data_IF_905395670715
#
_entry.id   IF_905395670715
#
_cell.length_a   1.000
_cell.length_b   1.000
_cell.length_c   1.000
_cell.angle_alpha   90.00
_cell.angle_beta   90.00
_cell.angle_gamma   90.00
#
_symmetry.space_group_name_H-M   'P 1'
#
loop_
_entity.id
_entity.type
_entity.pdbx_description
1 polymer ?
#
# COMPACT_ATOMS: atom_id res chain seq x y z
N UNK A 1 40.55 -23.18 15.69
CA UNK A 1 40.65 -21.83 14.50
C UNK A 1 40.08 -20.79 14.69
N UNK A 2 40.95 -19.84 14.97
CA UNK A 2 40.50 -19.08 16.35
C UNK A 2 39.29 -17.34 15.26
N UNK A 3 38.49 -16.84 15.75
CA UNK A 3 38.04 -16.05 15.12
C UNK A 3 38.64 -15.18 14.35
N UNK A 4 39.60 -14.60 14.79
CA UNK A 4 40.36 -13.73 13.97
C UNK A 4 41.24 -14.06 12.61
N UNK A 5 41.18 -15.26 12.74
CA UNK A 5 41.57 -16.18 10.98
C UNK A 5 40.84 -16.02 10.26
N UNK A 6 39.04 -16.40 10.59
CA UNK A 6 38.48 -15.80 9.39
C UNK A 6 38.05 -14.44 9.21
N UNK A 7 38.17 -13.58 10.04
CA UNK A 7 37.93 -12.20 9.48
C UNK A 7 38.89 -11.53 8.47
N UNK A 8 40.40 -12.12 8.83
CA UNK A 8 41.55 -11.95 7.87
C UNK A 8 41.40 -12.50 6.68
N UNK A 9 40.81 -14.27 6.52
CA UNK A 9 40.50 -14.72 5.70
C UNK A 9 39.70 -14.00 4.42
N UNK A 10 38.47 -13.36 5.15
CA UNK A 10 37.55 -13.06 4.39
C UNK A 10 38.07 -11.39 3.73
N UNK A 11 38.96 -10.85 4.40
CA UNK A 11 38.87 -9.29 4.06
C UNK A 11 40.98 -9.78 3.14
N UNK A 12 41.08 -10.62 2.78
CA UNK A 12 41.97 -10.58 1.71
C UNK A 12 41.39 -10.98 0.40
N UNK A 13 42.34 -9.46 -0.27
CA UNK A 13 41.89 -9.32 -1.70
C UNK A 13 41.30 -10.51 -2.23
N UNK A 14 42.35 -11.20 -2.02
CA UNK A 14 42.61 -12.90 -3.48
C UNK A 14 41.16 -13.44 -2.74
N UNK A 15 40.39 -13.44 -1.82
CA UNK A 15 39.07 -13.63 -1.06
C UNK A 15 37.83 -13.02 -0.98
N UNK A 16 37.72 -11.83 -1.91
CA UNK A 16 36.55 -11.28 -2.06
C UNK A 16 35.38 -11.63 -2.69
N UNK A 17 35.36 -12.24 -3.36
CA UNK A 17 34.38 -13.28 -4.17
C UNK A 17 33.48 -14.11 -2.87
N UNK A 18 34.05 -14.48 -2.03
CA UNK A 18 33.59 -14.67 -0.75
C UNK A 18 32.34 -14.37 -0.07
N UNK A 19 32.73 -13.17 0.28
CA UNK A 19 31.78 -12.12 0.61
C UNK A 19 30.42 -11.88 -0.25
N UNK A 20 31.35 -11.46 -1.82
CA UNK A 20 30.26 -11.11 -2.50
C UNK A 20 29.15 -12.50 -3.00
N UNK A 21 29.90 -14.03 -2.71
CA UNK A 21 28.49 -14.71 -3.23
C UNK A 21 28.06 -15.03 -1.74
N UNK A 22 28.77 -15.01 -0.51
CA UNK A 22 27.39 -15.07 0.72
C UNK A 22 26.40 -13.94 -0.21
N UNK A 23 26.56 -12.39 0.31
CA UNK A 23 25.44 -11.69 -0.30
C UNK A 23 24.68 -11.94 -1.01
N UNK A 24 25.41 -12.70 -2.16
CA UNK A 24 24.31 -12.93 -3.18
C UNK A 24 23.28 -14.43 -3.44
N UNK A 25 23.96 -15.24 -2.69
CA UNK A 25 23.20 -16.04 -2.14
C UNK A 25 22.09 -15.86 -0.93
N UNK A 26 22.40 -14.57 -0.01
CA UNK A 26 21.28 -14.10 0.85
C UNK A 26 20.05 -13.50 0.09
N UNK A 27 20.54 -12.31 -0.86
CA UNK A 27 19.51 -12.19 -1.83
C UNK A 27 18.92 -12.52 -3.00
N UNK A 28 19.37 -13.76 -3.34
CA UNK A 28 18.34 -14.62 -4.04
C UNK A 28 17.46 -15.20 -3.12
N UNK A 29 18.01 -16.06 -1.71
CA UNK A 29 17.30 -16.94 -0.95
C UNK A 29 16.07 -15.64 -0.23
N UNK A 30 16.75 -14.29 -0.26
CA UNK A 30 15.61 -12.93 0.19
C UNK A 30 14.46 -13.12 -0.45
N UNK A 31 14.81 -12.66 -1.80
CA UNK A 31 13.97 -12.07 -2.86
C UNK A 31 13.56 -13.61 -3.61
N UNK A 32 13.52 -14.82 -3.08
CA UNK A 32 12.63 -15.59 -3.83
C UNK A 32 11.54 -16.26 -2.24
N UNK A 33 12.33 -15.71 -1.23
CA UNK A 33 10.90 -16.16 -0.13
C UNK A 33 10.18 -15.08 -0.06
N UNK A 34 10.35 -13.89 -0.12
CA UNK A 34 9.79 -12.73 -0.90
C UNK A 34 8.42 -12.86 -1.72
N UNK A 35 8.82 -13.28 -3.14
CA UNK A 35 8.04 -13.82 -4.35
C UNK A 35 7.19 -14.85 -3.92
N UNK A 36 7.64 -15.70 -3.32
CA UNK A 36 6.84 -17.17 -2.93
C UNK A 36 5.52 -16.38 -1.85
N UNK A 37 5.92 -15.51 -0.72
CA UNK A 37 5.02 -15.37 0.02
C UNK A 37 3.91 -13.76 -0.29
N UNK A 38 4.93 -13.06 -1.16
CA UNK A 38 3.43 -12.28 -2.05
C UNK A 38 2.92 -13.47 -2.97
N UNK A 39 3.33 -14.17 -3.71
CA UNK A 39 2.25 -14.78 -4.75
C UNK A 39 0.99 -15.82 -3.56
N UNK A 40 1.86 -16.24 -2.62
CA UNK A 40 0.61 -17.10 -1.71
C UNK A 40 -0.28 -16.58 -1.01
N UNK A 41 0.20 -14.85 -0.42
CA UNK A 41 -0.79 -14.09 0.20
C UNK A 41 -1.26 -13.26 -0.64
N UNK A 42 -1.48 -13.04 -1.80
CA UNK A 42 -2.47 -12.20 -2.73
C UNK A 42 -3.28 -12.52 -2.50
N UNK A 43 -3.83 -10.31 -2.39
CA UNK A 43 -5.79 -10.93 -2.41
C UNK A 43 -6.55 -11.46 -3.23
N UNK A 44 -7.20 -12.26 -2.97
CA UNK A 44 -8.40 -12.77 -3.94
C UNK A 44 -8.96 -11.61 -4.96
N UNK A 45 -8.99 -11.98 -6.68
CA UNK A 45 -10.32 -11.42 -7.30
C UNK A 45 -11.33 -12.14 -7.31
N UNK A 46 -12.05 -11.79 -7.23
CA UNK A 46 -13.60 -12.30 -6.77
C UNK A 46 -14.73 -11.30 -7.03
N UNK A 47 -15.62 -12.16 -7.54
CA UNK A 47 -17.20 -11.76 -7.45
C UNK A 47 -17.78 -10.60 -5.87
N UNK A 48 -18.58 -9.89 -5.98
CA UNK A 48 -19.34 -9.45 -5.11
C UNK A 48 -20.53 -9.31 -5.31
N UNK A 49 -21.13 -10.35 -4.27
CA UNK A 49 -22.68 -10.27 -4.33
C UNK A 49 -23.14 -9.91 -3.14
N UNK A 50 -24.49 -9.13 -3.55
CA UNK A 50 -25.37 -8.67 -2.37
C UNK A 50 -25.91 -9.58 -1.52
N UNK A 51 -26.50 -9.25 -0.14
CA UNK A 51 -27.43 -10.00 0.85
C UNK A 51 -28.87 -11.24 -0.04
N UNK A 52 -28.88 -10.60 -0.98
CA UNK A 52 -30.08 -11.37 -1.67
C UNK A 52 -29.30 -12.22 -3.14
N UNK A 53 -27.89 -12.28 -2.40
CA UNK A 53 -27.42 -13.40 -3.75
C UNK A 53 -27.24 -12.48 -5.85
N UNK A 54 -27.68 -11.67 -5.43
CA UNK A 54 -27.46 -10.48 -6.86
C UNK A 54 -26.12 -10.13 -7.19
N UNK A 55 -25.38 -10.69 -8.44
CA UNK A 55 -24.33 -10.19 -8.27
C UNK A 55 -24.19 -8.64 -8.68
N UNK A 56 -23.54 -8.19 -7.61
CA UNK A 56 -23.21 -6.35 -7.33
C UNK A 56 -21.99 -6.38 -8.63
N UNK A 57 -21.03 -6.57 -8.76
CA UNK A 57 -19.60 -6.87 -9.81
C UNK A 57 -19.12 -8.20 -9.85
N UNK A 58 -18.94 -8.74 -10.75
CA UNK A 58 -18.64 -9.95 -11.23
C UNK A 58 -16.69 -9.81 -10.92
N UNK A 59 -16.09 -11.02 -10.68
CA UNK A 59 -14.77 -10.91 -11.02
C UNK A 59 -13.82 -10.12 -12.50
N UNK A 60 -15.17 -10.80 -13.38
CA UNK A 60 -14.81 -10.44 -15.08
C UNK A 60 -14.81 -8.91 -15.21
N UNK A 61 -15.96 -8.12 -14.14
CA UNK A 61 -15.80 -6.20 -14.42
C UNK A 61 -14.50 -5.61 -13.54
N UNK A 62 -14.11 -6.86 -12.16
CA UNK A 62 -12.81 -6.13 -11.91
C UNK A 62 -11.74 -6.32 -12.83
N UNK A 63 -11.65 -7.00 -13.49
CA UNK A 63 -9.99 -7.21 -14.80
C UNK A 63 -10.60 -6.91 -15.65
N UNK A 64 -11.73 -6.55 -16.14
CA UNK A 64 -11.68 -5.53 -17.26
C UNK A 64 -11.73 -4.08 -16.92
N UNK A 65 -11.83 -3.59 -15.57
CA UNK A 65 -11.78 -2.12 -14.85
C UNK A 65 -10.24 -2.11 -15.06
N UNK A 66 -9.62 -3.20 -14.19
CA UNK A 66 -7.89 -3.06 -14.46
C UNK A 66 -7.74 -2.73 -15.62
N UNK A 67 -8.53 -3.47 -16.80
CA UNK A 67 -7.93 -3.19 -18.54
C UNK A 67 -8.26 -2.18 -18.67
N UNK A 68 -9.15 -1.24 -18.37
CA UNK A 68 -9.86 0.12 -18.55
C UNK A 68 -9.18 1.17 -18.02
N UNK A 69 -8.19 0.66 -16.70
CA UNK A 69 -7.36 1.84 -16.08
C UNK A 69 -6.20 1.80 -16.84
N UNK A 70 -5.70 0.66 -17.33
CA UNK A 70 -4.25 0.53 -18.05
C UNK A 70 -4.61 1.48 -19.48
N UNK A 71 -5.68 0.78 -20.52
CA UNK A 71 -6.30 1.64 -21.33
C UNK A 71 -5.85 2.94 -21.37
N UNK A 72 -6.60 3.76 -20.35
CA UNK A 72 -6.55 4.97 -20.31
C UNK A 72 -5.43 5.80 -19.63
N UNK A 73 -4.04 4.90 -19.19
CA UNK A 73 -3.44 5.37 -18.68
C UNK A 73 -3.63 6.27 -17.18
N UNK A 74 -4.41 5.68 -16.65
CA UNK A 74 -5.01 6.32 -15.17
C UNK A 74 -3.85 6.83 -14.30
N UNK A 75 -2.70 6.05 -14.11
CA UNK A 75 -1.90 5.88 -13.32
C UNK A 75 -0.92 7.43 -13.56
N UNK A 76 -1.03 8.20 -14.76
CA UNK A 76 -0.85 9.52 -15.11
C UNK A 76 -1.40 10.37 -14.56
N UNK A 77 -2.72 10.06 -13.99
CA UNK A 77 -3.72 11.01 -13.05
C UNK A 77 -3.43 10.71 -12.02
N UNK A 78 -3.63 9.90 -11.36
CA UNK A 78 -3.32 9.17 -10.21
C UNK A 78 -2.93 8.32 -9.76
N UNK A 79 -2.89 7.73 -8.37
CA UNK A 79 -2.04 6.40 -7.87
C UNK A 79 -3.07 5.48 -7.52
N UNK A 80 -2.70 4.32 -7.98
CA UNK A 80 -3.40 2.57 -6.84
C UNK A 80 -2.41 2.47 -6.28
N UNK A 81 -2.85 1.85 -5.12
CA UNK A 81 -2.14 1.18 -3.87
C UNK A 81 -0.82 2.02 -3.61
N UNK A 82 -1.23 3.39 -3.98
CA UNK A 82 -0.25 4.31 -3.31
C UNK A 82 1.07 4.31 -4.85
N UNK A 83 1.13 3.68 -5.77
CA UNK A 83 1.72 3.31 -6.60
C UNK A 83 1.34 4.39 -8.30
N UNK A 84 1.99 5.28 -8.83
CA UNK A 84 1.32 6.10 -9.88
C UNK A 84 1.52 7.52 -9.68
N UNK A 85 1.04 8.26 -10.38
CA UNK A 85 1.41 10.19 -10.68
C UNK A 85 0.89 10.87 -9.53
N UNK A 86 1.53 11.68 -8.29
CA UNK A 86 0.73 12.32 -7.25
C UNK A 86 -0.11 13.90 -8.07
N UNK A 87 -0.16 13.79 -9.22
CA UNK A 87 -1.18 14.78 -9.81
C UNK A 87 -2.79 14.31 -9.56
N UNK A 88 -3.00 13.52 -8.88
CA UNK A 88 -4.73 13.69 -8.36
C UNK A 88 -4.60 12.62 -7.41
N UNK A 89 -5.41 11.71 -7.28
CA UNK A 89 -6.18 10.63 -5.88
C UNK A 89 -5.54 9.69 -6.13
N UNK A 90 -5.00 9.07 -4.72
CA UNK A 90 -4.97 7.75 -4.83
C UNK A 90 -6.22 6.75 -5.12
N UNK A 91 -6.75 6.01 -5.97
CA UNK A 91 -8.09 5.90 -6.12
C UNK A 91 -8.23 4.92 -5.14
N UNK A 92 -7.55 3.32 -4.66
CA UNK A 92 -7.91 3.14 -3.54
C UNK A 92 -8.16 3.75 -2.54
N UNK A 93 -7.58 4.83 -1.68
CA UNK A 93 -8.08 5.30 -0.42
C UNK A 93 -9.43 6.49 -0.76
N UNK A 94 -9.35 6.90 -1.88
CA UNK A 94 -10.67 8.00 -2.63
C UNK A 94 -11.78 6.89 -2.52
N UNK A 95 -11.66 5.29 -3.00
CA UNK A 95 -12.90 4.37 -3.02
C UNK A 95 -12.93 4.10 -1.94
N UNK A 96 -12.53 3.73 -0.42
CA UNK A 96 -12.39 3.61 0.36
C UNK A 96 -12.95 4.72 1.19
N UNK A 97 -12.54 5.78 1.55
CA UNK A 97 -13.19 6.72 2.17
C UNK A 97 -14.86 7.27 1.55
N UNK A 98 -14.97 7.28 0.39
CA UNK A 98 -16.52 6.98 -0.64
C UNK A 98 -17.32 5.94 -0.09
N UNK A 99 -16.71 4.78 0.42
CA UNK A 99 -17.40 3.25 1.05
C UNK A 99 -18.03 3.58 2.02
N UNK A 100 -16.92 4.19 2.92
CA UNK A 100 -16.85 4.30 3.97
C UNK A 100 -18.03 4.80 4.83
N UNK A 101 -17.91 6.35 3.69
CA UNK A 101 -19.07 7.61 3.91
C UNK A 101 -20.57 6.95 3.37
N UNK A 102 -20.31 6.17 2.32
CA UNK A 102 -21.93 5.70 1.93
C UNK A 102 -22.19 4.56 2.55
N UNK A 103 -21.76 3.92 3.35
CA UNK A 103 -22.27 3.50 4.32
C UNK A 103 -23.18 3.72 5.54
N UNK A 104 -22.12 4.60 6.18
CA UNK A 104 -22.43 5.51 7.16
C UNK A 104 -23.81 6.46 6.79
N UNK A 105 -24.07 6.91 5.64
CA UNK A 105 -24.67 7.79 5.29
C UNK A 105 -26.09 6.52 4.98
N UNK A 106 -25.87 5.59 4.78
CA UNK A 106 -26.66 4.27 4.70
C UNK A 106 -27.35 3.76 5.64
N UNK A 107 -26.89 3.85 6.55
CA UNK A 107 -27.43 3.74 8.08
C UNK A 107 -28.27 5.05 8.84
N UNK A 108 -27.28 5.88 8.51
CA UNK A 108 -27.71 7.35 9.13
C UNK A 108 -29.14 8.02 8.70
N UNK A 109 -29.52 7.50 7.32
CA UNK A 109 -30.33 7.68 6.94
C UNK A 109 -31.93 7.02 7.19
N UNK A 110 -31.66 6.15 7.80
CA UNK A 110 -32.57 4.91 8.92
C UNK A 110 -32.88 4.94 10.20
N UNK A 111 -32.07 5.98 10.55
CA UNK A 111 -32.29 6.52 12.14
C UNK A 111 -33.63 7.67 12.08
N UNK A 112 -34.59 6.95 12.13
CA UNK A 112 -35.50 8.28 11.81
C UNK A 112 -35.96 8.97 13.05
N UNK A 113 -35.23 8.70 14.19
CA UNK A 113 -35.63 10.14 15.49
C UNK A 113 -34.44 10.58 15.99
N UNK A 114 -33.51 9.66 15.16
CA UNK A 114 -31.63 10.37 16.68
C UNK A 114 -30.96 10.99 15.77
N UNK A 115 -31.05 11.99 14.67
CA UNK A 115 -30.26 12.66 13.84
C UNK A 115 -29.03 13.43 14.39
N UNK A 116 -29.80 13.64 15.60
CA UNK A 116 -28.59 14.90 16.63
C UNK A 116 -28.64 13.76 17.68
N UNK A 117 -28.33 12.71 17.92
CA UNK A 117 -27.48 11.61 18.86
C UNK A 117 -25.94 11.37 18.73
N UNK A 118 -25.19 12.05 19.29
CA UNK A 118 -23.56 11.88 19.15
C UNK A 118 -23.58 10.54 19.57
N UNK A 119 -23.84 9.81 20.21
CA UNK A 119 -23.95 8.27 21.17
C UNK A 119 -24.29 7.58 19.59
N UNK A 120 -25.44 7.62 19.06
CA UNK A 120 -25.84 6.89 18.45
C UNK A 120 -25.07 6.88 16.73
N UNK A 121 -24.91 8.31 16.18
CA UNK A 121 -23.68 8.54 15.73
C UNK A 121 -22.39 7.53 15.43
N UNK A 122 -21.57 7.52 16.90
CA UNK A 122 -20.44 6.78 17.13
C UNK A 122 -21.12 5.58 17.01
N UNK A 123 -21.93 4.80 17.36
CA UNK A 123 -22.45 3.66 17.24
C UNK A 123 -22.52 2.81 15.84
N UNK A 124 -22.76 3.93 14.61
CA UNK A 124 -23.13 3.55 13.15
C UNK A 124 -21.30 4.23 12.86
N UNK A 125 -20.61 4.96 12.82
CA UNK A 125 -19.13 4.28 12.85
C UNK A 125 -18.75 3.29 13.05
N UNK A 126 -19.02 2.88 14.30
CA UNK A 126 -18.07 1.40 14.69
C UNK A 126 -19.04 0.44 13.98
N UNK A 127 -19.93 0.74 13.53
CA UNK A 127 -20.71 -0.75 12.76
C UNK A 127 -20.06 -0.77 11.66
N UNK A 128 -20.09 0.77 10.47
CA UNK A 128 -19.26 0.83 9.31
C UNK A 128 -17.91 0.07 9.51
N UNK A 129 -17.21 0.72 10.16
CA UNK A 129 -15.61 0.12 10.46
C UNK A 129 -15.68 -1.41 10.66
N UNK A 130 -16.54 -1.95 11.89
CA UNK A 130 -16.52 -3.90 11.62
C UNK A 130 -16.89 -4.08 10.56
N UNK A 131 -17.91 -3.67 9.64
CA UNK A 131 -18.03 -4.49 8.29
C UNK A 131 -17.24 -4.34 7.18
N UNK A 132 -16.14 -3.15 7.03
CA UNK A 132 -14.95 -3.00 6.07
C UNK A 132 -14.27 -3.88 6.85
N UNK A 133 -13.91 -4.12 7.98
CA UNK A 133 -13.04 -4.73 8.23
C UNK A 133 -13.28 -6.30 8.45
N UNK A 134 -14.72 -7.31 8.55
CA UNK A 134 -14.69 -8.35 8.68
C UNK A 134 -14.36 -8.87 7.02
N UNK A 135 -13.76 -10.33 6.87
CA UNK A 135 -13.68 -10.94 5.74
C UNK A 135 -14.60 -11.70 5.39
N UNK A 136 -15.58 -11.39 4.36
CA UNK A 136 -16.48 -12.24 4.34
C UNK A 136 -16.71 -13.09 2.59
N UNK A 137 -14.76 -13.41 2.17
CA UNK A 137 -14.53 -14.24 1.33
C UNK A 137 -14.82 -15.69 1.36
N UNK A 138 -15.52 -16.32 0.51
CA UNK A 138 -15.57 -17.69 0.39
C UNK A 138 -15.10 -18.32 -0.80
N UNK A 139 -13.89 -19.14 -0.57
CA UNK A 139 -12.42 -19.50 -1.63
C UNK A 139 -13.65 -20.30 -2.06
N UNK A 140 -14.14 -20.96 -1.73
CA UNK A 140 -15.39 -22.34 -2.76
C UNK A 140 -15.86 -21.89 -3.87
N UNK A 141 -16.90 -20.82 -3.56
CA UNK A 141 -17.30 -19.96 -5.09
C UNK A 141 -16.39 -18.78 -4.74
N UNK A 142 -15.42 -18.18 -4.77
CA UNK A 142 -14.78 -17.09 -5.07
C UNK A 142 -15.42 -16.23 -5.03
N UNK A 143 -16.34 -15.78 -3.92
CA UNK A 143 -17.27 -14.80 -3.62
C UNK A 143 -16.78 -13.82 -2.49
N UNK A 144 -17.01 -12.70 -2.42
CA UNK A 144 -17.54 -11.72 -1.42
C UNK A 144 -18.80 -11.67 -1.15
N UNK A 145 -19.34 -11.73 -0.13
CA UNK A 145 -20.86 -11.75 0.59
C UNK A 145 -20.49 -10.64 1.16
N UNK A 146 -21.88 -9.63 0.24
CA UNK A 146 -21.62 -7.85 1.09
C UNK A 146 -22.84 -7.52 1.90
N UNK A 147 -22.77 -6.73 2.33
CA UNK A 147 -23.80 -6.44 3.55
C UNK A 147 -24.82 -5.38 2.47
N UNK A 148 -26.03 -4.94 3.01
CA UNK A 148 -26.80 -4.04 2.35
C UNK A 148 -25.86 -3.14 2.26
N UNK A 149 -25.50 -2.32 3.22
CA UNK A 149 -25.01 -1.04 3.42
C UNK A 149 -23.66 -0.82 2.26
N UNK A 150 -22.73 -1.92 2.41
CA UNK A 150 -21.34 -2.07 0.86
C UNK A 150 -22.47 -2.23 -0.25
N UNK A 151 -23.56 -3.10 -0.61
CA UNK A 151 -24.02 -3.10 -1.96
C UNK A 151 -24.63 -1.59 -2.23
N UNK A 152 -25.04 -1.43 -0.86
CA UNK A 152 -25.59 0.55 -1.46
C UNK A 152 -23.98 1.34 -1.62
N UNK A 153 -23.21 1.09 -0.93
CA UNK A 153 -21.83 2.06 -1.17
C UNK A 153 -21.13 1.40 -2.73
N UNK A 154 -21.17 0.31 -3.02
CA UNK A 154 -20.87 0.35 -4.50
C UNK A 154 -21.48 0.81 -5.36
N UNK A 155 -23.17 1.08 -5.55
CA UNK A 155 -23.87 1.50 -6.24
C UNK A 155 -23.89 3.01 -6.46
N UNK A 156 -23.31 3.78 -5.33
CA UNK A 156 -23.16 5.28 -5.11
C UNK A 156 -21.95 5.51 -5.68
N UNK A 157 -21.01 4.45 -5.46
CA UNK A 157 -19.51 4.82 -5.83
C UNK A 157 -19.27 4.80 -7.69
N UNK A 158 -20.36 3.62 -8.28
CA UNK A 158 -20.51 3.59 -9.73
C UNK A 158 -20.71 5.53 -9.85
N UNK A 159 -22.00 5.92 -9.30
CA UNK A 159 -22.50 7.00 -10.13
C UNK A 159 -21.63 8.37 -9.87
N UNK A 160 -20.76 7.60 -8.54
CA UNK A 160 -19.54 8.61 -8.34
C UNK A 160 -18.46 8.97 -9.48
N UNK A 161 -17.83 7.70 -10.00
CA UNK A 161 -16.71 8.15 -10.67
C UNK A 161 -17.75 8.11 -12.05
N UNK A 162 -19.12 7.97 -12.81
CA UNK A 162 -19.31 8.37 -13.87
C UNK A 162 -19.89 9.71 -13.51
N UNK A 163 -20.24 10.40 -12.23
CA UNK A 163 -19.85 12.22 -12.57
C UNK A 163 -18.35 12.74 -12.99
N UNK A 164 -17.49 11.79 -12.06
CA UNK A 164 -15.92 12.15 -12.01
C UNK A 164 -15.31 11.95 -13.07
N UNK A 165 -15.69 11.24 -14.05
CA UNK A 165 -14.79 10.84 -15.56
C UNK A 165 -15.69 11.42 -16.34
N UNK A 166 -17.05 11.59 -16.76
CA UNK A 166 -17.91 12.38 -17.35
C UNK A 166 -18.37 13.92 -17.39
N UNK A 167 -18.46 14.44 -16.21
CA UNK A 167 -18.46 15.98 -15.56
C UNK A 167 -16.98 16.28 -15.94
N UNK A 168 -17.08 17.13 -16.75
CA UNK A 168 -15.74 18.94 -16.75
C UNK A 168 -15.56 19.56 -15.86
N UNK A 169 -16.62 19.85 -14.87
CA UNK A 169 -16.67 20.78 -13.80
C UNK A 169 -16.37 19.62 -12.50
N UNK A 170 -16.14 18.75 -12.55
CA UNK A 170 -16.07 17.88 -10.78
C UNK A 170 -14.88 18.15 -10.53
N UNK A 171 -14.95 18.47 -9.31
CA UNK A 171 -13.45 19.01 -8.58
C UNK A 171 -11.97 18.01 -8.56
N UNK A 172 -11.10 18.35 -8.62
CA UNK A 172 -10.10 17.49 -8.23
C UNK A 172 -9.33 16.38 -9.10
N UNK A 173 -10.15 16.71 -10.63
CA UNK A 173 -9.46 15.83 -11.64
C UNK A 173 -8.46 16.84 -12.39
N UNK A 174 -7.38 16.73 -13.03
CA UNK A 174 -6.12 16.61 -14.11
C UNK A 174 -6.05 16.18 -14.55
N UNK A 175 -7.48 15.29 -15.11
CA UNK A 175 -7.45 14.33 -16.68
C UNK A 175 -8.58 15.30 -17.26
N UNK A 176 -8.57 15.31 -18.68
CA UNK A 176 -9.36 16.47 -19.69
C UNK A 176 -10.95 15.19 -19.42
N UNK A 177 -11.49 16.64 -19.61
CA UNK A 177 -13.12 16.58 -19.30
C UNK A 177 -13.74 15.46 -20.08
N UNK A 178 -14.09 14.72 -19.67
CA UNK A 178 -15.24 13.27 -20.53
C UNK A 178 -14.15 12.50 -21.45
N UNK A 179 -12.96 12.29 -20.20
CA UNK A 179 -12.14 11.31 -20.88
C UNK A 179 -12.21 9.76 -20.99
N UNK A 180 -13.07 9.23 -19.95
CA UNK A 180 -13.84 7.73 -20.10
C UNK A 180 -15.29 8.33 -20.81
N UNK A 181 -16.10 7.98 -21.40
CA UNK A 181 -17.74 8.15 -21.85
C UNK A 181 -18.29 7.16 -21.66
N UNK A 182 -17.66 5.73 -21.89
CA UNK A 182 -18.29 4.81 -21.74
C UNK A 182 -18.75 4.00 -20.76
N UNK A 183 -20.14 4.03 -20.23
CA UNK A 183 -21.23 3.64 -19.14
C UNK A 183 -20.13 2.41 -18.76
N UNK A 184 -20.02 1.36 -19.56
CA UNK A 184 -19.77 0.10 -18.92
C UNK A 184 -18.37 0.07 -18.61
N UNK A 185 -17.27 0.89 -19.62
CA UNK A 185 -16.40 0.82 -18.92
C UNK A 185 -15.92 1.82 -17.33
N UNK A 186 -16.93 2.50 -17.00
CA UNK A 186 -16.93 3.34 -15.94
C UNK A 186 -17.16 2.47 -14.72
N UNK A 187 -18.51 1.45 -15.07
CA UNK A 187 -18.58 0.74 -14.13
C UNK A 187 -17.89 -0.28 -13.85
N UNK A 188 -16.93 -0.90 -14.61
CA UNK A 188 -16.36 -1.87 -14.73
C UNK A 188 -15.09 -1.32 -13.79
N UNK A 189 -14.29 0.21 -14.28
CA UNK A 189 -13.24 1.08 -13.34
C UNK A 189 -13.83 1.03 -11.66
N UNK A 190 -15.22 1.31 -11.83
CA UNK A 190 -15.98 1.45 -10.35
C UNK A 190 -15.79 0.24 -9.45
N UNK A 191 -15.75 -0.94 -10.13
CA UNK A 191 -15.33 -2.56 -9.51
C UNK A 191 -14.41 -2.38 -9.22
N UNK A 192 -13.61 -2.11 -9.99
CA UNK A 192 -11.67 -2.36 -9.74
C UNK A 192 -11.27 -1.14 -8.70
N UNK A 193 -12.03 -0.30 -8.73
CA UNK A 193 -11.55 0.67 -7.64
C UNK A 193 -12.29 0.02 -6.16
N UNK A 194 -13.44 -0.10 -6.22
CA UNK A 194 -14.34 -1.08 -5.08
C UNK A 194 -13.22 -2.02 -4.47
N UNK A 195 -12.99 -2.92 -5.32
CA UNK A 195 -12.00 -4.14 -5.19
C UNK A 195 -10.99 -3.67 -4.28
N UNK A 196 -10.18 -2.83 -5.20
CA UNK A 196 -8.63 -2.38 -4.06
C UNK A 196 -9.46 -1.44 -2.93
N UNK A 197 -10.60 -1.25 -2.60
CA UNK A 197 -11.10 -0.42 -1.70
C UNK A 197 -11.15 -1.25 -0.55
N UNK A 198 -11.93 -2.72 -1.08
CA UNK A 198 -12.29 -3.84 -0.54
C UNK A 198 -10.71 -4.56 0.11
N UNK A 199 -9.27 -4.79 -0.37
CA UNK A 199 -8.19 -5.39 -0.26
C UNK A 199 -7.58 -3.87 0.79
N UNK A 200 -7.68 -2.86 0.61
CA UNK A 200 -7.45 -2.11 1.62
C UNK A 200 -8.30 -2.40 2.85
N UNK A 201 -9.34 -2.21 3.12
CA UNK A 201 -9.87 -2.03 4.09
C UNK A 201 -10.16 -3.59 5.05
N UNK A 202 -10.35 -4.91 4.43
CA UNK A 202 -10.85 -6.16 5.02
C UNK A 202 -9.55 -6.76 5.86
N UNK A 203 -9.68 -7.33 6.90
CA UNK A 203 -8.70 -7.85 7.40
C UNK A 203 -8.28 -9.23 6.79
N UNK A 204 -6.92 -9.35 7.04
CA UNK A 204 -6.67 -11.13 6.18
C UNK A 204 -7.01 -11.82 7.29
N UNK A 205 -7.13 -13.28 6.64
CA UNK A 205 -7.60 -14.43 7.25
C UNK A 205 -6.39 -14.68 8.36
N UNK A 206 -6.90 -14.65 9.68
CA UNK A 206 -5.93 -14.80 11.35
C UNK A 206 -5.16 -13.55 11.27
N UNK A 207 -5.34 -12.19 10.48
CA UNK A 207 -4.42 -10.86 10.99
C UNK A 207 -5.19 -10.28 11.69
N UNK A 208 -4.88 -8.94 11.83
CA UNK A 208 -5.81 -7.92 12.82
C UNK A 208 -5.28 -6.70 11.40
N UNK A 209 -4.87 -6.85 10.73
CA UNK A 209 -4.70 -5.66 9.50
C UNK A 209 -4.94 -6.26 8.09
N UNK A 210 -5.14 -5.00 7.08
CA UNK A 210 -5.31 -5.41 6.15
C UNK A 210 -4.71 -6.09 4.74
N UNK A 211 -4.87 -6.32 3.67
CA UNK A 211 -3.90 -6.93 3.00
C UNK A 211 -2.59 -5.88 2.81
N UNK A 212 -3.03 -4.80 2.58
CA UNK A 212 -1.53 -3.55 2.66
C UNK A 212 -1.50 -2.99 3.79
N UNK A 213 -1.63 -3.78 4.86
CA UNK A 213 -1.09 -3.70 6.43
C UNK A 213 -2.13 -2.34 7.22
N UNK A 214 -3.61 -2.31 7.12
CA UNK A 214 -4.30 -0.51 6.80
C UNK A 214 -4.01 0.52 6.18
N UNK A 215 -2.90 0.20 5.00
CA UNK A 215 -3.34 1.57 4.32
C UNK A 215 -4.05 1.39 3.17
N UNK A 216 -4.26 2.34 2.88
CA UNK A 216 -4.26 4.24 3.32
C UNK A 216 -4.76 4.00 4.41
N UNK A 217 -4.06 5.27 5.58
CA UNK A 217 -4.84 5.61 6.54
C UNK A 217 -6.42 6.31 6.83
N UNK A 218 -7.18 5.56 7.10
CA UNK A 218 -8.73 6.55 7.11
C UNK A 218 -9.39 6.10 8.45
N UNK A 219 -9.27 6.53 9.19
CA UNK A 219 -10.17 6.49 10.71
C UNK A 219 -11.55 6.13 10.59
N UNK A 220 -11.82 6.62 9.49
CA UNK A 220 -13.70 6.22 9.37
C UNK A 220 -13.70 4.71 8.56
N UNK A 221 -13.10 4.39 7.96
CA UNK A 221 -12.76 2.67 7.45
C UNK A 221 -12.46 1.55 8.32
N UNK A 222 -11.93 2.45 9.80
CA UNK A 222 -10.84 1.70 10.55
C UNK A 222 -9.18 1.55 10.36
N UNK A 223 -9.11 2.01 9.57
CA UNK A 223 -7.83 1.99 8.87
C UNK A 223 -6.98 2.51 9.91
N UNK A 224 -5.96 2.50 10.76
CA UNK A 224 -4.79 2.62 11.38
C UNK A 224 -3.57 1.93 11.67
N UNK A 225 -2.54 2.65 11.71
CA UNK A 225 -0.80 2.09 11.15
C UNK A 225 -0.71 0.86 12.17
N UNK A 226 -0.43 -0.40 11.97
CA UNK A 226 -0.38 -1.71 12.78
C UNK A 226 0.78 -1.33 13.45
N UNK A 227 0.76 -1.81 14.68
CA UNK A 227 2.33 -1.41 15.44
C UNK A 227 3.23 -2.00 14.68
N UNK A 228 3.35 -2.98 14.12
CA UNK A 228 4.19 -3.53 13.15
C UNK A 228 4.91 -2.58 12.52
N UNK A 229 4.26 -1.86 11.67
CA UNK A 229 5.04 -0.57 10.81
C UNK A 229 5.49 0.42 12.10
N UNK A 230 4.83 0.31 12.91
CA UNK A 230 5.20 1.43 13.87
C UNK A 230 6.84 1.28 14.11
N UNK A 231 6.69 -0.26 14.57
CA UNK A 231 8.00 -0.25 14.87
C UNK A 231 9.64 -0.33 13.95
N UNK A 232 8.76 -1.28 12.89
CA UNK A 232 9.73 -1.44 11.84
C UNK A 232 10.46 0.15 11.31
N UNK A 233 9.48 1.19 10.91
CA UNK A 233 9.77 2.35 10.77
C UNK A 233 10.59 3.41 11.36
N UNK A 234 10.39 3.14 12.79
CA UNK A 234 11.18 3.47 14.09
C UNK A 234 12.09 3.17 14.08
N UNK A 235 12.55 1.76 13.59
CA UNK A 235 14.32 0.41 13.88
C UNK A 235 14.74 0.91 12.20
N UNK A 236 14.27 1.04 11.12
CA UNK A 236 14.72 1.46 10.23
C UNK A 236 15.42 3.07 10.02
N UNK A 237 14.67 3.51 10.49
CA UNK A 237 14.41 5.22 10.72
C UNK A 237 16.14 5.71 11.13
N UNK A 238 16.33 4.51 12.52
CA UNK A 238 17.59 4.64 13.91
C UNK A 238 18.53 4.14 13.06
N UNK A 239 18.62 2.95 12.43
CA UNK A 239 19.39 2.17 11.82
C UNK A 239 20.23 3.00 10.45
N UNK A 240 19.05 3.59 9.66
CA UNK A 240 19.55 4.44 8.68
C UNK A 240 20.60 5.68 9.36
N UNK A 241 19.70 6.84 10.36
CA UNK A 241 20.73 7.80 10.97
C UNK A 241 22.03 7.30 11.85
N UNK A 242 21.81 5.88 12.20
CA UNK A 242 23.12 5.49 12.94
C UNK A 242 24.38 4.64 11.94
N UNK A 243 23.98 4.15 10.88
CA UNK A 243 24.39 3.63 10.08
C UNK A 243 25.08 5.54 9.22
N UNK A 244 24.59 6.01 8.85
CA UNK A 244 25.17 7.10 8.53
C UNK A 244 26.31 7.65 9.14
N UNK A 245 25.25 8.14 10.47
CA UNK A 245 26.54 8.57 11.45
C UNK A 245 28.22 7.95 11.52
N UNK A 246 27.56 6.16 11.48
CA UNK A 246 29.23 5.70 11.34
C UNK A 246 30.01 5.74 10.19
N UNK A 247 29.35 6.00 9.22
CA UNK A 247 30.33 6.13 7.76
C UNK A 247 31.23 7.30 7.62
N UNK A 248 30.18 8.55 8.15
CA UNK A 248 30.56 10.26 8.25
C UNK A 248 31.84 10.12 9.39
N UNK A 249 31.40 9.16 10.33
CA UNK A 249 33.01 9.26 11.33
C UNK A 249 34.02 8.40 10.81
N UNK A 250 34.08 7.18 10.43
CA UNK A 250 35.21 6.42 9.58
C UNK A 250 35.43 7.05 8.67
N UNK A 251 34.56 8.06 7.69
CA UNK A 251 35.28 8.62 6.56
C UNK A 251 36.34 9.72 7.15
N UNK A 252 35.55 10.63 8.18
CA UNK A 252 36.51 11.55 8.69
C UNK A 252 38.12 10.94 9.18
N UNK A 253 37.81 10.22 9.53
CA UNK A 253 38.64 9.26 10.15
C UNK A 253 40.27 9.05 9.70
N UNK A 254 39.94 8.66 8.26
CA UNK A 254 40.57 8.21 7.07
C UNK A 254 41.29 9.07 6.66
N UNK A 255 40.10 10.55 6.03
CA UNK A 255 40.88 11.56 6.09
C UNK A 255 42.10 12.09 6.61
N UNK A 256 41.86 12.11 8.13
CA UNK A 256 42.83 12.39 8.85
C UNK A 256 44.02 11.77 8.73
N UNK A 257 43.65 10.43 8.93
CA UNK A 257 45.12 9.57 8.54
C UNK A 257 45.91 9.82 7.42
N UNK A 258 45.17 10.10 6.37
CA UNK A 258 45.88 10.52 4.87
C UNK A 258 46.76 12.04 4.71
N UNK A 259 45.90 12.96 5.53
CA UNK A 259 46.47 13.97 5.71
C UNK A 259 47.81 14.22 6.84
N UNK A 260 47.82 13.09 7.98
CA UNK A 260 49.28 12.99 8.31
C UNK A 260 49.98 12.13 7.95
N UNK A 261 49.69 10.64 7.13
CA UNK A 261 50.79 10.40 5.85
C UNK A 261 51.34 11.24 4.84
N UNK A 262 50.75 11.93 4.30
CA UNK A 262 51.27 13.10 3.47
C UNK A 262 52.15 14.22 4.07
N UNK A 263 51.68 14.93 5.45
CA UNK A 263 52.93 15.80 6.01
C UNK A 263 53.88 14.87 6.47
N UNK A 264 53.88 13.91 6.76
CA UNK A 264 54.95 12.75 6.93
C UNK A 264 56.05 12.74 6.01
N UNK A 265 55.47 12.40 4.85
CA UNK A 265 55.85 12.19 3.86
C UNK A 265 56.65 13.38 3.40
N UNK A 266 55.75 14.65 3.29
CA UNK A 266 56.94 16.19 2.96
C UNK A 266 57.86 16.22 4.20
N UNK A 267 57.74 16.01 5.01
CA UNK A 267 58.93 16.54 5.98
C UNK A 267 60.31 15.67 5.79
N UNK A 268 59.71 13.85 5.75
CA UNK A 268 60.80 13.12 5.14
C UNK A 268 61.92 13.40 3.77
N UNK A 269 60.70 14.35 2.89
CA UNK A 269 61.53 14.69 1.59
C UNK A 269 62.39 15.98 1.47
N UNK A 270 62.14 16.86 2.76
CA UNK A 270 62.63 17.91 3.07
C UNK A 270 64.33 18.04 3.78
N UNK A 271 63.90 16.69 4.95
CA UNK A 271 65.52 16.31 5.33
C UNK A 271 66.39 15.74 4.42
N UNK A 272 66.36 15.77 3.34
CA UNK A 272 67.08 14.79 2.23
C UNK A 272 67.41 15.27 1.29
N UNK A 273 66.68 16.89 1.28
CA UNK A 273 67.43 17.96 0.30
C UNK A 273 68.58 18.92 1.44
#
# INVERSE_FOLDING_TARGET
MGRKNFISYLLNPRNWWLPLLIIFIISVAGVTMIGVHTYTEAPPIASYVSSKNETVFSKEDVLKGQAVFQKYALMEYGSMFGDGANRGPDYTAEALHHVSQYMNDYYQSRLTIAANNELLKKGVAEQVKTEIKTNRYAKDNNNVSLTDAQTFAATELVKYYYEKFTDPSSPGSFKPAGYITGKDEIRSLAAFFFWGAWVCGVERPGEHYSYTHNWPYDPSAGNTPSSAIIIWSIIGSLGLVFGLGLVLYYHGKLEKLDLFARKKLKHSLMERL
#
